data_IF_102970598008
#
_entry.id   IF_102970598008
#
_cell.length_a   1.000
_cell.length_b   1.000
_cell.length_c   1.000
_cell.angle_alpha   90.00
_cell.angle_beta   90.00
_cell.angle_gamma   90.00
#
_symmetry.space_group_name_H-M   'P 1'
#
loop_
_entity.id
_entity.type
_entity.pdbx_description
1 polymer ?
#
# COMPACT_ATOMS: atom_id res chain seq x y z
N UNK A 1 5.50 -25.16 26.55
CA UNK A 1 5.28 -23.58 26.53
C UNK A 1 6.76 -23.13 26.56
N UNK A 2 6.76 -22.90 24.61
CA UNK A 2 7.98 -22.27 23.88
C UNK A 2 8.59 -21.18 24.73
N UNK A 3 9.67 -21.22 25.43
CA UNK A 3 10.16 -19.85 25.67
C UNK A 3 10.35 -18.62 24.80
N UNK A 4 10.26 -19.31 22.99
CA UNK A 4 10.45 -18.62 21.83
C UNK A 4 9.36 -17.42 21.97
N UNK A 5 8.40 -17.83 22.45
CA UNK A 5 7.23 -16.77 22.30
C UNK A 5 7.09 -15.68 23.31
N UNK A 6 7.73 -15.52 24.37
CA UNK A 6 7.44 -14.66 25.23
C UNK A 6 8.97 -12.97 25.33
N UNK A 7 9.94 -14.21 24.48
CA UNK A 7 10.93 -13.27 23.78
C UNK A 7 10.53 -12.41 22.82
N UNK A 8 9.99 -13.06 21.78
CA UNK A 8 9.17 -12.17 20.91
C UNK A 8 8.38 -11.02 21.04
N UNK A 9 7.38 -11.29 21.87
CA UNK A 9 6.70 -10.45 22.70
C UNK A 9 7.35 -9.22 23.81
N UNK A 10 8.34 -9.71 24.16
CA UNK A 10 9.28 -8.59 25.04
C UNK A 10 9.94 -8.05 23.93
N UNK A 11 9.93 -8.18 22.70
CA UNK A 11 11.00 -7.37 21.80
C UNK A 11 10.06 -6.18 20.96
N UNK A 12 8.72 -6.67 20.97
CA UNK A 12 7.84 -5.45 20.52
C UNK A 12 7.91 -4.27 21.67
N UNK A 13 7.46 -4.85 22.77
CA UNK A 13 6.88 -4.39 23.96
C UNK A 13 8.28 -3.09 24.15
N UNK A 14 9.87 -3.16 24.00
CA UNK A 14 11.23 -2.78 24.12
C UNK A 14 11.29 -2.08 22.63
N UNK A 15 10.75 -2.22 21.87
CA UNK A 15 10.93 -1.26 20.20
C UNK A 15 9.78 -0.57 20.71
N UNK A 16 8.42 -0.51 21.28
CA UNK A 16 7.09 0.67 21.66
C UNK A 16 7.50 1.79 22.06
N UNK A 17 8.83 1.52 23.30
CA UNK A 17 9.07 2.62 24.25
C UNK A 17 10.34 3.45 23.42
N UNK A 18 10.79 2.64 22.51
CA UNK A 18 11.54 3.77 21.61
C UNK A 18 10.92 4.59 20.53
N UNK A 19 9.40 4.54 20.14
CA UNK A 19 8.72 4.83 19.54
C UNK A 19 8.48 6.61 19.59
N UNK A 20 8.94 7.53 19.11
CA UNK A 20 8.91 8.94 19.25
C UNK A 20 8.37 9.63 18.14
N UNK A 21 7.24 10.80 18.17
CA UNK A 21 6.90 11.49 16.44
C UNK A 21 8.63 12.17 16.18
N UNK A 22 8.37 11.60 14.99
CA UNK A 22 9.08 12.35 13.57
C UNK A 22 10.61 11.01 13.62
N UNK A 23 10.70 10.48 14.53
CA UNK A 23 11.69 8.82 14.56
C UNK A 23 11.19 8.08 14.19
N UNK A 24 11.54 7.87 12.65
CA UNK A 24 10.70 7.39 12.07
C UNK A 24 11.94 5.68 11.95
N UNK A 25 12.99 5.74 12.35
CA UNK A 25 13.76 4.65 11.93
C UNK A 25 13.46 3.98 13.38
N UNK A 26 13.12 4.22 14.37
CA UNK A 26 12.40 3.56 15.69
C UNK A 26 11.24 3.00 15.53
N UNK A 27 10.52 3.66 14.26
CA UNK A 27 8.96 3.05 13.83
C UNK A 27 8.93 1.90 13.01
N UNK A 28 9.89 1.91 12.11
CA UNK A 28 10.25 0.98 10.91
C UNK A 28 11.07 -0.44 12.14
N UNK A 29 11.77 -0.41 13.24
CA UNK A 29 12.17 -1.25 13.83
C UNK A 29 11.03 -1.60 14.67
N UNK A 30 10.04 -1.02 14.93
CA UNK A 30 9.07 -1.38 16.03
C UNK A 30 7.94 -2.34 14.72
N UNK A 31 7.61 -1.83 13.71
CA UNK A 31 7.38 -2.74 12.52
C UNK A 31 7.67 -4.18 12.23
N UNK A 32 8.91 -3.90 11.97
CA UNK A 32 9.86 -5.06 11.99
C UNK A 32 9.52 -5.90 13.19
N UNK A 33 9.80 -5.70 14.65
CA UNK A 33 9.59 -6.73 15.90
C UNK A 33 7.84 -6.91 15.33
N UNK A 34 7.18 -6.58 15.21
CA UNK A 34 5.76 -6.77 15.24
C UNK A 34 5.32 -7.59 14.48
N UNK A 35 6.22 -8.05 12.70
CA UNK A 35 5.91 -8.69 11.81
C UNK A 35 6.42 -9.70 12.25
N UNK A 36 7.47 -10.25 12.81
CA UNK A 36 7.96 -11.37 13.81
C UNK A 36 7.24 -12.34 15.33
N UNK A 37 6.83 -10.35 15.88
CA UNK A 37 6.13 -10.44 17.27
C UNK A 37 4.49 -11.50 16.92
N UNK A 38 4.50 -11.48 18.74
CA UNK A 38 3.03 -12.09 18.63
C UNK A 38 2.15 -10.67 19.54
N UNK A 39 0.84 -10.30 19.75
CA UNK A 39 0.32 -9.17 20.47
C UNK A 39 -1.04 -10.12 20.76
N UNK A 40 -1.59 -9.66 21.73
CA UNK A 40 -3.14 -10.02 22.68
C UNK A 40 -4.35 -9.09 22.07
N UNK A 41 -4.84 -9.40 21.02
CA UNK A 41 -5.67 -9.07 20.58
C UNK A 41 -6.92 -9.11 21.45
N UNK A 42 -8.40 -7.71 21.27
CA UNK A 42 -8.85 -7.94 22.69
C UNK A 42 -10.11 -8.04 22.17
N UNK A 43 -11.14 -8.85 22.38
CA UNK A 43 -12.30 -9.37 21.66
C UNK A 43 -13.28 -9.14 22.43
N UNK A 44 -13.98 -7.86 21.89
CA UNK A 44 -15.39 -7.38 22.90
C UNK A 44 -16.42 -8.63 22.76
N UNK A 45 -16.64 -9.40 22.00
CA UNK A 45 -17.88 -10.34 21.91
C UNK A 45 -16.91 -11.67 21.92
N UNK A 46 -17.36 -13.27 22.00
CA UNK A 46 -17.20 -14.36 21.59
C UNK A 46 -15.58 -14.93 21.99
N UNK A 47 -14.99 -15.54 21.93
CA UNK A 47 -13.66 -16.48 22.45
C UNK A 47 -12.99 -16.32 21.19
N UNK A 48 -11.53 -16.75 20.95
CA UNK A 48 -10.97 -16.62 20.04
C UNK A 48 -10.98 -18.34 19.59
N UNK A 49 -11.28 -17.69 17.92
CA UNK A 49 -11.68 -18.77 17.16
C UNK A 49 -13.05 -19.33 17.11
N UNK A 50 -13.97 -18.49 17.75
CA UNK A 50 -15.11 -18.53 17.76
C UNK A 50 -15.60 -17.65 16.49
N UNK A 51 -17.41 -18.36 15.65
CA UNK A 51 -17.83 -17.49 14.65
C UNK A 51 -18.12 -16.41 15.05
N UNK A 52 -17.93 -15.98 16.34
CA UNK A 52 -19.21 -14.68 17.01
C UNK A 52 -18.01 -13.89 17.63
N UNK A 53 -16.59 -14.44 16.93
CA UNK A 53 -15.32 -14.07 17.71
C UNK A 53 -14.96 -12.32 17.00
N UNK A 54 -15.32 -11.32 18.34
CA UNK A 54 -15.09 -9.72 17.55
C UNK A 54 -14.21 -8.87 18.23
N UNK A 55 -13.11 -8.24 17.68
CA UNK A 55 -12.02 -7.28 18.46
C UNK A 55 -12.82 -6.16 18.68
N UNK A 56 -12.40 -5.45 19.77
CA UNK A 56 -12.82 -4.03 19.89
C UNK A 56 -12.58 -2.82 18.76
N UNK A 57 -13.20 -2.47 18.93
CA UNK A 57 -13.10 -1.03 17.99
C UNK A 57 -12.51 0.12 18.58
N UNK A 58 -11.82 1.60 17.68
CA UNK A 58 -11.21 2.30 18.20
C UNK A 58 -11.34 3.26 16.98
N UNK A 59 -12.44 4.79 16.99
CA UNK A 59 -11.58 5.45 15.83
C UNK A 59 -10.63 6.56 16.31
N UNK A 60 -9.84 6.81 15.42
CA UNK A 60 -9.04 8.05 15.61
C UNK A 60 -8.49 8.74 14.58
N UNK A 61 -9.17 10.21 14.59
CA UNK A 61 -8.77 11.05 13.16
C UNK A 61 -9.24 10.13 12.46
N UNK A 62 -10.55 9.63 12.14
CA UNK A 62 -11.39 9.12 11.38
C UNK A 62 -10.89 7.30 10.17
N UNK A 63 -9.86 7.32 11.67
CA UNK A 63 -9.01 6.13 11.11
C UNK A 63 -9.80 4.76 12.05
N UNK A 64 -10.07 3.61 11.62
CA UNK A 64 -10.32 2.74 12.47
C UNK A 64 -9.37 1.67 13.42
N UNK A 65 -9.27 1.47 14.38
CA UNK A 65 -8.27 0.26 14.82
C UNK A 65 -9.16 -0.61 15.81
N UNK A 66 -8.25 -1.87 15.90
CA UNK A 66 -8.63 -2.67 16.52
C UNK A 66 -7.60 -2.79 17.67
N UNK A 67 -8.45 -2.88 19.37
CA UNK A 67 -7.34 -2.36 20.46
C UNK A 67 -6.32 -3.84 20.34
N UNK A 68 -5.45 -3.71 21.09
CA UNK A 68 -4.34 -4.76 21.48
C UNK A 68 -3.41 -4.33 22.69
N UNK A 69 -2.89 -5.58 23.28
CA UNK A 69 -1.88 -5.17 24.32
C UNK A 69 -0.60 -5.99 23.76
N UNK A 70 1.16 -5.81 24.62
CA UNK A 70 2.30 -6.10 24.07
C UNK A 70 2.71 -7.11 24.46
N UNK A 71 2.20 -7.61 25.96
CA UNK A 71 2.44 -8.51 26.56
C UNK A 71 1.46 -9.05 27.64
N UNK A 72 1.23 -10.22 28.38
CA UNK A 72 0.63 -10.57 29.39
C UNK A 72 0.62 -9.32 30.65
N UNK A 73 1.86 -8.60 30.97
CA UNK A 73 1.75 -7.66 31.56
C UNK A 73 0.83 -6.05 31.81
N UNK A 74 1.17 -5.92 30.42
CA UNK A 74 0.05 -4.88 29.57
C UNK A 74 -1.43 -5.38 29.61
N UNK A 75 -1.84 -6.94 29.29
CA UNK A 75 -2.71 -6.98 29.43
C UNK A 75 -3.78 -7.37 30.71
N UNK A 76 -2.83 -7.47 31.65
CA UNK A 76 -2.96 -7.37 33.39
C UNK A 76 -3.65 -5.42 33.68
N UNK A 77 -2.40 -4.99 33.42
CA UNK A 77 -2.38 -3.47 33.59
C UNK A 77 -3.53 -3.11 32.70
N UNK A 78 -4.13 -3.48 31.89
CA UNK A 78 -5.04 -2.57 31.15
C UNK A 78 -6.24 -3.05 32.18
N UNK A 79 -6.59 -3.77 32.63
CA UNK A 79 -7.86 -4.14 33.02
C UNK A 79 -9.26 -5.19 32.62
N UNK A 80 -8.29 -5.42 31.36
CA UNK A 80 -9.43 -6.12 30.22
C UNK A 80 -9.91 -7.55 30.97
N UNK A 81 -10.79 -7.51 30.89
CA UNK A 81 -11.74 -8.82 31.82
C UNK A 81 -12.25 -9.67 31.23
N UNK A 82 -12.21 -9.52 29.72
CA UNK A 82 -12.75 -10.73 28.48
C UNK A 82 -11.58 -11.40 27.94
N UNK A 83 -12.80 -11.85 27.03
CA UNK A 83 -11.34 -13.02 26.25
C UNK A 83 -10.48 -12.06 25.11
N UNK A 84 -9.27 -12.84 25.15
CA UNK A 84 -8.29 -11.96 24.05
C UNK A 84 -8.04 -13.51 22.99
N UNK A 85 -7.10 -12.79 22.25
CA UNK A 85 -6.63 -13.77 21.47
C UNK A 85 -5.33 -13.47 21.32
N UNK A 86 -4.27 -14.34 21.28
CA UNK A 86 -2.68 -14.38 20.87
C UNK A 86 -2.16 -14.50 19.76
N UNK A 87 -1.85 -13.64 18.54
CA UNK A 87 -2.07 -13.57 17.25
C UNK A 87 -0.46 -13.36 16.61
N UNK A 88 -0.49 -13.21 15.81
CA UNK A 88 0.87 -13.27 15.01
C UNK A 88 0.75 -11.91 14.80
N UNK A 89 1.66 -10.95 14.32
CA UNK A 89 1.82 -9.66 13.81
C UNK A 89 1.21 -9.96 12.36
N UNK A 90 2.14 -10.94 11.55
CA UNK A 90 1.50 -11.23 10.05
C UNK A 90 0.06 -11.36 9.98
N UNK A 91 -0.22 -12.05 10.58
CA UNK A 91 -1.34 -13.21 10.76
C UNK A 91 -2.84 -11.83 11.03
N UNK A 92 -2.60 -11.05 11.85
CA UNK A 92 -3.24 -9.79 12.21
C UNK A 92 -3.60 -8.49 11.32
N UNK A 93 -2.24 -8.56 10.75
CA UNK A 93 -2.16 -7.85 9.59
C UNK A 93 -3.05 -8.08 8.13
N UNK A 94 -2.73 -9.27 8.05
CA UNK A 94 -3.48 -9.84 6.84
C UNK A 94 -5.59 -9.64 6.97
N UNK A 95 -5.39 -10.28 8.47
CA UNK A 95 -6.82 -10.35 8.81
C UNK A 95 -7.29 -8.25 8.70
N UNK A 96 -7.05 -7.56 8.66
CA UNK A 96 -7.05 -6.18 9.32
C UNK A 96 -6.97 -5.36 8.12
N UNK A 97 -5.75 -5.34 7.60
CA UNK A 97 -5.64 -4.43 6.30
C UNK A 97 -6.56 -4.33 4.75
N UNK A 98 -7.51 -5.48 4.69
CA UNK A 98 -8.13 -5.34 3.30
C UNK A 98 -9.72 -4.54 3.98
N UNK A 99 -9.47 -4.13 5.34
CA UNK A 99 -11.24 -3.64 5.36
C UNK A 99 -10.12 -2.65 6.08
N UNK A 100 -9.39 -2.20 5.50
CA UNK A 100 -8.43 -0.81 6.30
C UNK A 100 -8.43 -0.29 7.52
N UNK A 101 -8.26 -1.41 8.35
CA UNK A 101 -8.60 -1.24 10.03
C UNK A 101 -6.97 -1.35 10.29
N UNK A 102 -6.43 -0.70 11.55
CA UNK A 102 -5.51 -0.51 11.72
C UNK A 102 -5.45 -1.34 13.30
N UNK A 103 -3.83 -1.20 13.75
CA UNK A 103 -4.27 -1.73 15.39
C UNK A 103 -3.84 -0.83 16.27
N UNK A 104 -4.05 -0.54 17.30
CA UNK A 104 -3.73 0.25 18.47
C UNK A 104 -3.26 -0.24 19.74
N UNK A 105 -1.74 -0.11 19.90
CA UNK A 105 -1.14 -1.26 20.86
C UNK A 105 -1.06 0.16 22.24
N UNK A 106 -1.18 -1.16 23.36
CA UNK A 106 -1.35 -0.77 24.61
C UNK A 106 -2.32 0.95 24.62
N UNK A 107 -3.58 1.03 24.09
CA UNK A 107 -4.49 1.71 24.58
C UNK A 107 -4.11 2.20 25.71
N UNK A 108 -4.08 1.99 26.80
CA UNK A 108 -3.89 1.54 28.25
C UNK A 108 -3.10 2.74 29.02
N UNK A 109 -1.93 2.27 28.07
CA UNK A 109 -0.62 3.19 28.74
C UNK A 109 -0.76 4.68 28.62
N UNK A 110 0.05 5.27 29.71
CA UNK A 110 0.02 6.92 30.09
C UNK A 110 0.55 7.39 28.86
N UNK A 111 0.06 8.60 28.47
CA UNK A 111 0.24 9.14 27.01
C UNK A 111 -0.50 9.07 25.71
N UNK A 112 -0.96 7.57 26.35
CA UNK A 112 -1.88 6.95 25.00
C UNK A 112 -1.31 6.16 24.06
N UNK A 113 -1.58 5.10 24.08
CA UNK A 113 -0.98 3.68 23.23
C UNK A 113 -0.45 4.41 21.32
N UNK A 114 0.30 3.33 20.51
CA UNK A 114 0.64 3.62 19.60
C UNK A 114 -0.23 2.90 18.31
N UNK A 115 -1.00 3.90 17.58
CA UNK A 115 -1.59 3.34 16.71
C UNK A 115 -0.76 3.04 15.60
N UNK A 116 -1.07 1.52 14.72
CA UNK A 116 -0.47 1.23 13.39
C UNK A 116 -1.44 1.38 12.23
N UNK A 117 -1.66 1.63 11.32
CA UNK A 117 -1.93 2.58 10.33
C UNK A 117 -2.35 0.84 9.51
N UNK A 118 -4.00 0.88 8.86
CA UNK A 118 -3.82 -0.26 7.77
C UNK A 118 -3.25 -0.24 6.44
N UNK A 119 -2.16 1.03 6.46
CA UNK A 119 -1.42 1.22 5.28
C UNK A 119 0.24 0.07 5.95
N UNK A 120 0.60 0.26 7.36
CA UNK A 120 1.89 -0.70 7.85
C UNK A 120 1.27 -1.63 8.19
N UNK A 121 -0.11 -2.17 8.34
CA UNK A 121 -0.28 -3.37 8.20
C UNK A 121 -0.13 -4.11 7.34
N UNK A 122 -0.57 -3.65 5.87
CA UNK A 122 -0.11 -3.81 4.07
C UNK A 122 0.75 -4.33 4.43
N UNK A 123 1.99 -3.33 4.75
CA UNK A 123 3.81 -3.68 4.84
C UNK A 123 4.02 -4.63 5.61
N UNK A 124 3.25 -4.79 6.88
CA UNK A 124 3.47 -6.18 7.51
C UNK A 124 3.13 -7.32 6.86
N UNK A 125 1.85 -7.57 6.34
CA UNK A 125 1.25 -8.40 5.33
C UNK A 125 1.99 -8.73 4.24
N UNK A 126 3.09 -7.94 3.51
CA UNK A 126 3.18 -8.26 2.04
C UNK A 126 4.96 -8.42 2.23
N UNK A 127 5.28 -7.57 3.35
CA UNK A 127 6.90 -7.31 3.23
C UNK A 127 7.19 -6.29 3.29
N UNK A 128 8.22 -5.81 4.49
CA UNK A 128 8.44 -4.43 5.08
C UNK A 128 9.48 -3.94 4.01
N UNK A 129 10.22 -4.42 3.25
CA UNK A 129 11.44 -4.47 2.56
C UNK A 129 10.89 -4.33 0.70
N UNK A 130 9.36 -4.35 0.37
CA UNK A 130 9.07 -4.24 -0.67
C UNK A 130 7.85 -3.42 -0.73
N UNK A 131 7.54 -2.52 0.11
CA UNK A 131 6.73 -1.63 0.25
C UNK A 131 7.36 -0.46 0.79
N UNK A 132 7.25 0.66 0.37
CA UNK A 132 8.14 1.98 0.63
C UNK A 132 7.48 2.32 2.08
N UNK A 133 8.33 2.88 3.40
CA UNK A 133 8.10 3.19 4.81
C UNK A 133 7.62 4.56 4.34
N UNK A 134 6.54 5.12 5.00
CA UNK A 134 5.70 5.97 5.12
C UNK A 134 5.88 6.80 6.29
N UNK A 135 5.49 7.98 6.31
CA UNK A 135 4.31 8.93 5.05
C UNK A 135 4.78 9.23 4.07
N UNK A 136 4.43 8.99 2.65
CA UNK A 136 5.20 9.01 1.50
C UNK A 136 4.80 10.82 0.97
N UNK A 137 5.94 11.16 0.44
CA UNK A 137 5.56 12.48 -0.49
C UNK A 137 5.28 11.75 -1.49
N UNK A 138 4.80 12.56 -2.52
CA UNK A 138 3.99 12.37 -3.96
C UNK A 138 4.03 13.52 -5.08
N UNK A 139 4.76 13.61 -6.45
CA UNK A 139 4.73 14.53 -6.73
C UNK A 139 4.72 13.69 -8.24
N UNK A 140 4.68 14.58 -9.71
CA UNK A 140 5.07 14.42 -10.56
C UNK A 140 6.78 14.45 -10.46
N UNK A 141 7.36 13.62 -11.55
CA UNK A 141 8.88 13.99 -11.01
C UNK A 141 9.15 15.36 -12.05
N UNK A 142 10.17 15.74 -11.70
CA UNK A 142 10.73 17.18 -12.13
C UNK A 142 11.89 16.78 -12.63
N UNK A 143 12.22 15.40 -12.60
CA UNK A 143 13.79 14.78 -13.15
C UNK A 143 12.93 14.62 -15.12
N UNK A 144 13.76 15.52 -16.10
CA UNK A 144 13.53 15.01 -17.53
C UNK A 144 14.33 13.85 -17.39
N UNK A 145 13.39 12.72 -18.30
CA UNK A 145 13.85 11.07 -18.78
C UNK A 145 13.71 10.70 -20.15
N UNK A 146 13.67 11.98 -21.57
CA UNK A 146 13.12 11.74 -22.51
C UNK A 146 13.35 10.28 -23.16
N UNK A 147 14.74 9.90 -22.83
CA UNK A 147 15.16 9.08 -23.60
C UNK A 147 14.39 7.31 -23.00
N UNK A 148 14.11 7.49 -22.05
CA UNK A 148 13.77 6.67 -21.07
C UNK A 148 12.43 6.58 -21.15
N UNK A 149 11.38 7.40 -21.03
CA UNK A 149 10.09 7.62 -21.40
C UNK A 149 10.10 7.14 -22.71
N UNK A 150 10.73 7.70 -24.04
CA UNK A 150 10.44 7.40 -25.19
C UNK A 150 10.46 5.90 -25.61
N UNK A 151 11.90 5.02 -24.98
CA UNK A 151 11.78 3.28 -25.07
C UNK A 151 11.12 3.11 -24.54
N UNK A 152 10.59 3.60 -22.80
CA UNK A 152 9.22 2.86 -22.62
C UNK A 152 8.22 2.45 -23.24
N UNK A 153 7.87 3.76 -24.09
CA UNK A 153 6.66 3.86 -24.82
C UNK A 153 6.61 2.88 -25.72
N UNK A 154 7.81 3.11 -26.60
CA UNK A 154 7.63 2.36 -28.08
C UNK A 154 7.77 0.62 -26.85
N UNK A 155 8.28 -0.05 -26.08
CA UNK A 155 7.91 -1.13 -25.64
C UNK A 155 6.53 -1.36 -25.14
N UNK A 156 6.02 -0.40 -24.97
CA UNK A 156 4.73 -0.51 -24.36
C UNK A 156 3.64 -0.48 -25.47
N UNK A 157 3.70 -0.22 -26.57
CA UNK A 157 3.47 -0.36 -27.69
C UNK A 157 3.15 -1.58 -28.66
N UNK A 158 4.52 -2.07 -28.12
CA UNK A 158 4.47 -4.14 -28.42
C UNK A 158 4.07 -4.57 -27.15
N UNK A 159 3.65 -3.89 -26.45
CA UNK A 159 2.85 -4.91 -25.07
C UNK A 159 1.43 -4.81 -24.88
N UNK A 160 0.86 -5.96 -25.42
CA UNK A 160 -0.66 -5.39 -25.93
C UNK A 160 -1.14 -5.44 -24.55
N UNK A 161 -1.09 -6.32 -23.24
CA UNK A 161 -1.76 -6.12 -22.06
C UNK A 161 -1.61 -4.66 -21.32
N UNK A 162 -0.61 -3.95 -21.79
CA UNK A 162 -0.65 -2.35 -21.05
C UNK A 162 -1.27 -1.79 -22.02
N UNK A 163 -2.36 -0.87 -21.20
CA UNK A 163 -3.51 0.11 -21.20
C UNK A 163 -3.18 1.72 -21.40
N UNK A 164 -2.35 1.77 -19.97
CA UNK A 164 -1.95 3.03 -19.75
C UNK A 164 -0.93 3.06 -19.07
N UNK A 165 0.55 4.22 -18.79
CA UNK A 165 1.31 4.51 -18.37
C UNK A 165 0.95 5.38 -17.38
N UNK A 166 1.84 5.48 -16.47
CA UNK A 166 1.71 6.75 -15.45
C UNK A 166 2.98 6.43 -14.69
N UNK A 167 3.14 8.15 -13.99
CA UNK A 167 4.86 7.88 -13.16
C UNK A 167 4.35 9.39 -11.95
N UNK A 168 5.10 9.03 -11.16
CA UNK A 168 5.43 9.66 -10.01
C UNK A 168 6.53 9.59 -9.42
N UNK A 169 7.01 9.99 -8.85
CA UNK A 169 8.09 10.68 -8.25
C UNK A 169 7.84 10.39 -6.64
N UNK A 170 8.46 9.49 -5.71
CA UNK A 170 8.02 8.91 -4.37
C UNK A 170 9.19 9.68 -3.47
N UNK A 171 8.81 9.92 -2.54
CA UNK A 171 10.35 10.27 -1.83
C UNK A 171 9.24 9.26 0.10
N UNK A 172 9.71 8.40 -0.06
CA UNK A 172 9.37 7.85 1.61
C UNK A 172 10.21 8.17 2.67
N UNK A 173 9.38 7.96 3.81
CA UNK A 173 10.27 8.62 4.74
C UNK A 173 11.54 8.36 5.46
N UNK A 174 11.77 6.74 5.28
CA UNK A 174 12.72 6.36 4.93
C UNK A 174 13.24 5.34 3.78
N UNK A 175 14.69 5.49 3.47
CA UNK A 175 15.29 5.36 1.70
C UNK A 175 15.40 6.46 1.23
N UNK A 176 15.22 5.83 -0.06
CA UNK A 176 15.60 6.38 -1.34
C UNK A 176 14.94 6.97 -1.98
N UNK A 177 14.80 8.52 -2.58
CA UNK A 177 13.61 9.08 -3.63
C UNK A 177 13.69 8.07 -4.55
N UNK A 178 12.47 7.92 -5.40
CA UNK A 178 12.77 6.74 -6.98
C UNK A 178 11.73 7.52 -7.62
N UNK A 179 12.04 7.08 -9.18
CA UNK A 179 10.76 7.43 -9.85
C UNK A 179 9.94 5.75 -9.72
N UNK A 180 8.36 6.03 -9.90
CA UNK A 180 7.52 5.01 -9.76
C UNK A 180 6.61 5.36 -11.25
N UNK A 181 6.68 4.08 -11.80
CA UNK A 181 5.76 3.73 -13.31
C UNK A 181 4.63 2.44 -12.84
N UNK A 182 3.72 3.35 -12.63
CA UNK A 182 2.02 2.99 -12.74
C UNK A 182 1.85 2.42 -13.95
N UNK A 183 1.17 1.20 -13.76
CA UNK A 183 1.17 0.02 -14.83
C UNK A 183 -0.61 -0.27 -14.63
N UNK A 184 -1.35 0.45 -16.00
CA UNK A 184 -2.47 0.35 -15.94
C UNK A 184 -2.62 -1.05 -17.01
N UNK A 185 -3.20 -2.80 -16.52
CA UNK A 185 -3.70 -3.23 -18.07
C UNK A 185 -4.58 -4.30 -17.95
N UNK A 186 -4.91 -4.20 -19.14
CA UNK A 186 -6.22 -4.97 -19.72
C UNK A 186 -6.45 -6.08 -18.39
N UNK A 187 -5.57 -6.85 -18.50
CA UNK A 187 -6.07 -7.97 -17.44
C UNK A 187 -4.59 -8.26 -16.71
N UNK A 188 -4.73 -8.98 -15.00
CA UNK A 188 -3.71 -9.27 -14.42
C UNK A 188 -3.20 -10.84 -14.87
N UNK A 189 -3.41 -11.50 -15.51
CA UNK A 189 -2.73 -12.90 -16.05
C UNK A 189 -1.34 -12.81 -15.91
N UNK A 190 -1.14 -14.52 -15.74
CA UNK A 190 0.59 -14.62 -15.56
C UNK A 190 1.48 -14.36 -16.88
N UNK A 191 0.75 -14.47 -18.04
CA UNK A 191 1.14 -13.99 -19.50
C UNK A 191 1.83 -12.92 -19.68
N UNK A 192 0.45 -11.77 -19.55
CA UNK A 192 0.27 -10.58 -19.33
C UNK A 192 1.26 -9.86 -18.29
N UNK A 193 1.59 -10.23 -16.97
CA UNK A 193 2.74 -10.11 -15.94
C UNK A 193 4.16 -10.07 -16.70
N UNK A 194 4.44 -11.12 -17.16
CA UNK A 194 5.50 -11.94 -17.83
C UNK A 194 5.62 -11.04 -18.77
N UNK A 195 5.26 -10.75 -20.03
CA UNK A 195 5.40 -9.83 -21.08
C UNK A 195 5.77 -8.28 -20.38
N UNK A 196 4.60 -7.68 -19.13
CA UNK A 196 5.18 -6.94 -18.92
C UNK A 196 6.34 -6.34 -18.62
N UNK A 197 6.84 -7.49 -17.39
CA UNK A 197 8.40 -7.93 -16.86
C UNK A 197 9.37 -7.63 -17.84
N UNK A 198 9.30 -8.49 -18.63
CA UNK A 198 9.69 -8.40 -20.25
C UNK A 198 10.34 -7.20 -20.82
N UNK A 199 9.11 -6.09 -21.11
CA UNK A 199 9.24 -4.90 -21.36
C UNK A 199 9.73 -3.59 -20.57
N UNK A 200 9.27 -3.90 -19.46
CA UNK A 200 10.06 -3.31 -18.06
C UNK A 200 11.80 -3.36 -18.18
N UNK A 201 12.61 -4.60 -18.25
CA UNK A 201 13.64 -4.84 -18.49
C UNK A 201 14.52 -4.37 -19.19
N UNK A 202 13.73 -4.39 -20.51
CA UNK A 202 14.62 -3.47 -22.13
C UNK A 202 14.31 -2.55 -22.02
N UNK A 203 13.41 -1.48 -20.97
CA UNK A 203 13.27 -0.35 -20.90
C UNK A 203 14.07 0.36 -19.92
N UNK A 204 14.42 0.02 -18.75
CA UNK A 204 15.44 0.42 -17.39
C UNK A 204 17.04 0.84 -18.35
N UNK A 205 17.34 -0.08 -19.06
CA UNK A 205 18.71 0.35 -20.12
C UNK A 205 18.70 1.18 -20.34
N UNK A 206 17.47 2.37 -20.34
CA UNK A 206 17.53 3.65 -20.53
C UNK A 206 17.60 4.56 -19.94
N UNK A 207 17.31 4.16 -18.13
CA UNK A 207 17.35 4.82 -17.08
C UNK A 207 19.02 5.34 -16.28
N UNK A 208 19.12 6.81 -16.19
CA UNK A 208 20.22 7.13 -15.67
C UNK A 208 21.40 6.12 -14.45
N UNK A 209 22.19 6.24 -14.43
CA UNK A 209 22.75 5.32 -13.38
C UNK A 209 22.71 5.92 -12.19
N UNK A 210 22.08 5.53 -11.26
CA UNK A 210 21.79 5.49 -9.72
C UNK A 210 20.50 6.20 -9.58
N UNK A 211 20.06 6.23 -10.45
CA UNK A 211 18.17 6.42 -10.48
C UNK A 211 17.25 5.23 -9.84
N UNK A 212 16.38 4.90 -8.79
CA UNK A 212 15.67 3.96 -8.87
C UNK A 212 14.49 3.95 -9.41
N UNK A 213 14.16 2.90 -10.19
CA UNK A 213 13.09 2.70 -10.66
C UNK A 213 12.02 1.88 -10.30
N UNK A 214 10.92 2.04 -9.57
CA UNK A 214 9.57 0.29 -9.14
C UNK A 214 8.65 0.74 -9.88
N UNK A 215 7.65 -0.44 -10.08
CA UNK A 215 6.62 -0.40 -10.53
C UNK A 215 5.23 -0.68 -9.85
N UNK A 216 4.57 -0.03 -9.98
CA UNK A 216 2.63 0.08 -9.15
C UNK A 216 1.97 -0.46 -9.94
N UNK A 217 1.21 -2.06 -9.98
CA UNK A 217 -0.08 -2.05 -10.10
C UNK A 217 -1.14 -1.13 -10.04
N UNK A 218 -1.61 -0.76 -11.05
CA UNK A 218 -3.18 0.33 -11.06
C UNK A 218 -4.23 -0.34 -10.56
N UNK A 219 -4.20 -1.38 -10.29
CA UNK A 219 -5.27 -2.44 -10.41
C UNK A 219 -4.77 -2.89 -8.65
N UNK A 220 -4.07 -2.37 -7.87
CA UNK A 220 -3.79 -2.42 -6.35
C UNK A 220 -4.93 -1.37 -5.94
N UNK A 221 -5.69 -1.36 -5.31
CA UNK A 221 -6.76 -0.43 -4.85
C UNK A 221 -6.15 -0.33 -2.84
N UNK A 222 -5.19 -0.48 -2.28
CA UNK A 222 -4.40 -0.66 -1.63
C UNK A 222 -3.28 0.52 -1.25
N UNK A 223 -2.62 0.15 -2.77
CA UNK A 223 -1.19 0.94 -2.97
C UNK A 223 -1.37 2.43 -3.13
N UNK A 224 -0.77 3.09 -2.03
CA UNK A 224 -0.62 4.73 -2.38
C UNK A 224 -0.48 5.19 -3.14
N UNK A 225 0.74 4.87 -3.74
CA UNK A 225 1.43 5.49 -4.84
C UNK A 225 0.17 5.61 -6.13
N UNK A 226 -0.21 4.01 -6.46
CA UNK A 226 -1.32 3.58 -7.19
C UNK A 226 -2.75 4.54 -6.88
N UNK A 227 -3.14 4.47 -5.56
CA UNK A 227 -4.52 5.58 -6.16
C UNK A 227 -3.71 7.06 -6.32
N UNK A 228 -2.74 7.58 -5.56
CA UNK A 228 -1.91 9.01 -6.08
C UNK A 228 -2.16 9.15 -7.48
N UNK A 229 -1.41 8.08 -8.18
CA UNK A 229 -1.29 8.08 -9.71
C UNK A 229 -2.78 7.98 -10.20
N UNK A 230 -4.09 7.53 -10.10
CA UNK A 230 -4.85 7.39 -10.80
C UNK A 230 -5.59 8.89 -10.41
N UNK A 231 -5.34 9.45 -9.32
CA UNK A 231 -5.81 11.00 -8.88
C UNK A 231 -5.28 12.11 -9.58
N UNK A 232 -4.09 11.75 -9.60
CA UNK A 232 -3.41 13.24 -9.53
C UNK A 232 -2.55 12.92 -11.35
N UNK A 233 -1.97 12.00 -11.42
CA UNK A 233 -0.83 11.72 -12.74
C UNK A 233 -1.98 11.86 -13.98
N UNK A 234 -1.27 12.12 -15.25
CA UNK A 234 -1.92 12.28 -16.14
C UNK A 234 -0.80 10.96 -17.00
N UNK A 235 -1.56 10.41 -18.08
CA UNK A 235 -1.14 9.21 -18.24
C UNK A 235 -0.23 9.65 -19.68
N UNK A 236 1.57 9.37 -19.14
CA UNK A 236 2.69 9.55 -20.68
C UNK A 236 2.77 8.87 -21.77
N UNK A 237 1.64 7.20 -21.64
CA UNK A 237 1.40 6.56 -22.32
C UNK A 237 -0.02 5.84 -22.42
N UNK A 238 -0.79 6.21 -23.59
CA UNK A 238 -2.32 5.49 -23.81
C UNK A 238 -2.31 4.73 -24.99
N UNK A 239 -2.50 3.41 -24.65
CA UNK A 239 -2.74 2.52 -26.23
C UNK A 239 -3.97 3.16 -26.74
N UNK A 240 -4.90 3.61 -26.48
CA UNK A 240 -6.20 4.13 -26.80
C UNK A 240 -6.32 5.55 -27.74
N UNK A 241 -4.86 6.63 -26.89
CA UNK A 241 -4.66 7.55 -27.85
C UNK A 241 -3.81 7.66 -29.02
N UNK A 242 -3.37 6.00 -28.70
CA UNK A 242 -1.98 5.47 -29.97
C UNK A 242 -3.05 4.94 -31.12
N UNK A 243 -4.35 4.36 -30.75
CA UNK A 243 -5.17 3.77 -31.86
C UNK A 243 -5.06 4.92 -33.25
N UNK A 244 -5.57 4.12 -34.37
CA UNK A 244 -6.08 5.01 -35.49
C UNK A 244 -7.15 6.03 -34.54
N UNK A 245 -7.11 6.86 -35.02
CA UNK A 245 -8.27 7.96 -34.55
C UNK A 245 -9.64 7.11 -35.54
N UNK A 246 -10.43 6.94 -34.97
CA UNK A 246 -11.43 6.48 -35.68
C UNK A 246 -11.88 7.76 -36.08
N UNK A 247 -12.49 7.85 -37.84
CA UNK A 247 -12.83 9.81 -37.86
C UNK A 247 -14.46 9.61 -37.04
N UNK A 248 -14.60 10.75 -36.95
CA UNK A 248 -16.40 11.32 -36.03
C UNK A 248 -16.90 10.38 -37.01
N UNK A 249 -18.17 9.77 -36.62
CA UNK A 249 -19.20 9.22 -37.52
C UNK A 249 -19.81 10.10 -38.37
N UNK A 250 -19.62 10.35 -39.59
CA UNK A 250 -19.90 11.44 -40.39
C UNK A 250 -21.61 11.39 -40.10
N UNK A 251 -21.77 12.72 -39.27
CA UNK A 251 -23.35 12.63 -38.72
C UNK A 251 -24.21 13.28 -40.07
N UNK A 252 -25.02 11.95 -40.34
CA UNK A 252 -25.60 12.66 -41.60
C UNK A 252 -26.61 14.00 -41.04
N UNK A 253 -26.26 15.28 -41.88
CA UNK A 253 -26.43 16.77 -41.94
C UNK A 253 -27.74 16.26 -42.15
N UNK A 254 -28.79 16.50 -41.28
CA UNK A 254 -30.77 16.47 -41.17
C UNK A 254 -30.83 17.79 -42.19
N UNK A 255 -30.71 17.96 -42.91
CA UNK A 255 -31.23 19.34 -43.83
C UNK A 255 -32.80 19.17 -43.91
N UNK A 256 -32.90 20.13 -42.76
CA UNK A 256 -34.23 20.21 -43.38
C UNK A 256 -34.14 21.63 -44.77
N UNK A 257 -35.89 21.15 -45.30
CA UNK A 257 -36.02 21.42 -46.38
C UNK A 257 -37.02 23.27 -46.44
N UNK A 258 -36.04 24.07 -47.45
CA UNK A 258 -36.75 25.35 -46.95
C UNK A 258 -37.81 25.77 -47.21
N UNK A 259 -38.60 26.13 -46.12
CA UNK A 259 -40.15 26.55 -45.85
C UNK A 259 -39.76 27.67 -47.18
N UNK A 260 -41.07 27.19 -47.98
CA UNK A 260 -41.10 28.37 -49.25
C UNK A 260 -42.42 28.96 -48.88
N UNK A 261 -42.87 30.23 -48.69
CA UNK A 261 -43.75 31.55 -48.17
C UNK A 261 -43.93 31.63 -46.85
#
# INVERSE_FOLDING_TARGET
>A
MSASGTAAAGQVEHMLRQVTPGRYDSYEALLAALADGRIWMLLWNGTAGSPDAQYGNMEIDGLGYAPCVTSAQELSASGWNRAHELVTGRDIARALFPDRWGIWLNPHAPGGGVGIPWLDLRRIATGLDRLPAGPLRLSDPAIELPQFYALLSQNAHRTPAVRSLRRAWVHPAVGVPYLAIGLDLYDTGRDAVESVRAMMRQSVAAVPEGLPVSTVALSDEYDPVGMWLRANARPFYDREAHGPAVPPPAVPGYGYPPQHR
#
